data_IF_709649380998
#
_entry.id   IF_709649380998
#
_cell.length_a   1.000
_cell.length_b   1.000
_cell.length_c   1.000
_cell.angle_alpha   90.00
_cell.angle_beta   90.00
_cell.angle_gamma   90.00
#
_symmetry.space_group_name_H-M   'P 1'
#
loop_
_entity.id
_entity.type
_entity.pdbx_description
1 polymer ?
#
# COMPACT_ATOMS: atom_id res chain seq x y z
N UNK A 1 -7.09 19.19 -11.45
CA UNK A 1 -6.66 18.79 -10.11
C UNK A 1 -6.67 19.22 -9.10
N UNK A 2 -6.81 19.01 -7.82
CA UNK A 2 -5.89 19.87 -6.69
C UNK A 2 -4.78 18.43 -6.54
N UNK A 3 -4.92 17.45 -6.95
CA UNK A 3 -3.99 16.66 -7.22
C UNK A 3 -2.41 16.49 -8.07
N UNK A 4 -2.88 17.33 -9.24
CA UNK A 4 -2.58 17.35 -10.28
C UNK A 4 -1.39 18.59 -10.36
N UNK A 5 -1.20 19.21 -9.00
CA UNK A 5 -0.30 20.45 -8.88
C UNK A 5 0.31 20.40 -7.57
N UNK A 6 0.64 19.80 -6.95
CA UNK A 6 0.90 19.77 -5.29
C UNK A 6 2.17 20.30 -5.39
N UNK A 7 2.64 21.56 -5.64
CA UNK A 7 3.63 22.39 -4.87
C UNK A 7 4.75 21.73 -4.47
N UNK A 8 6.22 22.00 -4.87
CA UNK A 8 7.00 21.88 -3.58
C UNK A 8 6.90 23.06 -2.93
N UNK A 9 7.21 22.76 -1.48
CA UNK A 9 7.16 23.80 -0.45
C UNK A 9 8.17 23.60 0.83
N UNK A 10 8.60 24.66 1.38
CA UNK A 10 9.67 24.75 2.10
C UNK A 10 8.99 23.69 3.71
N UNK A 11 7.61 23.30 3.91
CA UNK A 11 7.01 22.91 4.91
C UNK A 11 7.12 21.23 4.16
N UNK A 12 6.97 21.12 3.29
CA UNK A 12 6.74 19.50 2.87
C UNK A 12 8.24 19.16 2.90
N UNK A 13 9.41 20.18 2.76
CA UNK A 13 10.47 19.64 2.94
C UNK A 13 10.86 19.32 4.59
N UNK A 14 10.56 20.00 5.21
CA UNK A 14 10.81 20.04 6.72
C UNK A 14 10.17 19.02 7.54
N UNK A 15 8.85 18.53 6.94
CA UNK A 15 7.87 17.43 6.86
C UNK A 15 8.77 16.13 6.83
N UNK A 16 8.65 16.02 5.40
CA UNK A 16 9.95 14.66 5.43
C UNK A 16 10.91 14.44 6.12
N UNK A 17 11.68 15.67 6.68
CA UNK A 17 12.59 15.13 7.98
C UNK A 17 12.07 14.13 9.43
N UNK A 18 10.77 14.08 9.38
CA UNK A 18 10.24 14.04 10.53
C UNK A 18 9.06 13.24 10.61
N UNK A 19 8.55 12.57 9.19
CA UNK A 19 7.51 11.67 9.00
C UNK A 19 8.19 10.36 9.51
N UNK A 20 7.85 9.25 10.06
CA UNK A 20 7.87 7.91 10.03
C UNK A 20 7.30 7.19 9.07
N UNK A 21 6.38 7.87 8.62
CA UNK A 21 5.45 7.14 7.30
C UNK A 21 4.87 7.84 6.38
N UNK A 22 5.13 7.38 5.54
CA UNK A 22 4.22 8.20 3.93
C UNK A 22 3.16 7.18 3.28
N UNK A 23 2.58 7.21 2.32
CA UNK A 23 1.83 6.64 1.76
C UNK A 23 1.75 7.43 0.34
N UNK A 24 1.38 7.10 -0.59
CA UNK A 24 1.91 7.79 -2.05
C UNK A 24 1.22 6.65 -3.03
N UNK A 25 0.37 6.88 -4.14
CA UNK A 25 0.05 5.97 -5.09
C UNK A 25 0.37 7.04 -6.45
N UNK A 26 -0.67 6.04 -7.50
CA UNK A 26 0.37 6.08 -8.73
C UNK A 26 -0.39 7.53 -9.63
N UNK A 27 -1.54 7.57 -9.21
CA UNK A 27 -3.19 8.84 -9.36
C UNK A 27 -2.35 10.12 -9.78
N UNK A 28 -1.21 10.81 -8.55
CA UNK A 28 -1.25 12.00 -9.00
C UNK A 28 -0.18 12.07 -9.56
N UNK A 29 0.81 10.68 -10.13
CA UNK A 29 2.10 11.08 -10.46
C UNK A 29 1.70 10.95 -12.04
N UNK A 30 0.50 11.42 -12.35
CA UNK A 30 0.43 11.44 -13.96
C UNK A 30 0.65 13.07 -14.28
N UNK A 31 0.92 13.62 -13.16
CA UNK A 31 1.41 15.38 -13.64
C UNK A 31 2.51 15.40 -13.40
N UNK A 32 3.51 16.29 -14.09
CA UNK A 32 4.64 16.21 -14.06
C UNK A 32 4.99 16.38 -12.57
N UNK A 33 4.46 18.10 -12.38
CA UNK A 33 4.49 19.00 -11.12
C UNK A 33 4.04 18.17 -10.01
N UNK A 34 2.82 17.26 -9.77
CA UNK A 34 3.09 16.51 -8.66
C UNK A 34 4.09 15.45 -8.63
N UNK A 35 4.24 14.98 -9.74
CA UNK A 35 5.20 13.65 -9.64
C UNK A 35 6.62 14.13 -8.90
N UNK A 36 7.25 15.10 -9.77
CA UNK A 36 8.03 15.69 -8.95
C UNK A 36 7.87 16.25 -7.60
N UNK A 37 7.36 16.48 -7.04
CA UNK A 37 6.79 17.13 -5.47
C UNK A 37 7.03 15.66 -5.16
N UNK A 38 6.33 14.57 -5.39
CA UNK A 38 6.25 13.46 -4.57
C UNK A 38 8.05 12.85 -4.60
N UNK A 39 8.22 12.25 -6.00
CA UNK A 39 9.93 12.14 -5.79
C UNK A 39 10.73 13.00 -4.77
N UNK A 40 10.43 13.96 -4.74
CA UNK A 40 11.30 14.99 -4.13
C UNK A 40 11.07 14.60 -2.68
N UNK A 41 9.97 14.33 -2.38
CA UNK A 41 9.59 14.35 -0.55
C UNK A 41 10.02 12.90 -0.50
N UNK A 42 10.07 11.43 -1.12
CA UNK A 42 10.17 10.50 -0.95
C UNK A 42 11.60 10.53 -0.83
N UNK A 43 12.79 11.11 -1.60
CA UNK A 43 13.80 10.91 -1.60
C UNK A 43 14.54 11.80 -0.62
N UNK A 44 13.84 12.80 -0.06
CA UNK A 44 13.94 13.50 1.23
C UNK A 44 13.67 13.05 2.65
N UNK A 45 12.52 11.72 2.49
CA UNK A 45 12.63 10.84 3.91
C UNK A 45 13.83 10.38 4.38
N UNK A 46 14.25 10.26 5.22
CA UNK A 46 15.30 9.50 6.08
C UNK A 46 15.13 7.77 6.17
N UNK A 47 15.88 6.78 5.81
CA UNK A 47 15.69 5.55 5.73
C UNK A 47 16.51 5.25 6.85
N UNK A 48 15.14 5.35 7.73
CA UNK A 48 15.74 4.72 9.32
C UNK A 48 14.60 3.45 9.10
N UNK A 49 15.60 2.36 10.00
CA UNK A 49 15.04 1.11 10.40
C UNK A 49 13.46 1.23 10.21
N UNK A 50 12.82 2.20 11.00
CA UNK A 50 11.46 2.19 11.46
C UNK A 50 10.75 2.51 10.17
N UNK A 51 11.12 3.28 9.27
CA UNK A 51 10.54 4.40 8.12
C UNK A 51 9.98 3.50 7.53
N UNK A 52 8.89 3.95 7.06
CA UNK A 52 7.75 3.33 6.12
C UNK A 52 7.29 3.91 5.02
N UNK A 53 8.04 3.73 4.14
CA UNK A 53 7.22 4.17 2.42
C UNK A 53 6.45 3.22 1.90
N UNK A 54 5.00 3.80 1.63
CA UNK A 54 4.03 2.97 1.18
C UNK A 54 3.51 3.17 -0.09
N UNK A 55 3.93 2.24 -1.27
CA UNK A 55 3.57 2.48 -2.37
C UNK A 55 2.22 1.87 -2.54
N UNK A 56 0.96 2.49 -2.65
CA UNK A 56 -0.24 1.84 -3.02
C UNK A 56 -0.61 1.60 -4.01
N UNK A 57 -0.38 1.01 -4.88
CA UNK A 57 -0.63 0.94 -6.56
C UNK A 57 -1.53 1.64 -7.38
N UNK A 58 -3.04 1.06 -6.61
CA UNK A 58 -3.94 1.80 -6.77
C UNK A 58 -4.22 2.45 -8.17
N UNK A 59 -4.07 1.45 -8.92
CA UNK A 59 -4.24 2.21 -10.74
C UNK A 59 -5.98 2.57 -11.01
N UNK A 60 -5.43 3.82 -11.89
CA UNK A 60 -6.94 4.01 -12.16
C UNK A 60 -6.64 5.10 -13.20
N UNK A 61 -7.48 4.24 -14.29
CA UNK A 61 -7.76 3.99 -15.84
C UNK A 61 -7.00 4.16 -16.41
N UNK A 62 -6.23 5.14 -16.92
CA UNK A 62 -4.52 4.63 -17.41
C UNK A 62 -3.67 5.91 -17.40
N UNK A 63 -3.57 6.30 -15.92
CA UNK A 63 -2.95 7.24 -15.88
C UNK A 63 -2.08 6.37 -14.66
N UNK A 64 -1.08 5.90 -15.49
CA UNK A 64 0.02 5.22 -15.07
C UNK A 64 0.89 4.35 -16.02
N UNK A 65 1.94 4.51 -15.93
CA UNK A 65 3.35 4.10 -17.01
C UNK A 65 4.01 2.61 -16.20
N UNK A 66 5.02 2.21 -17.24
CA UNK A 66 5.72 1.37 -17.03
C UNK A 66 7.01 1.89 -16.09
N UNK A 67 7.36 3.19 -16.20
CA UNK A 67 8.58 4.28 -15.42
C UNK A 67 7.90 4.77 -14.01
N UNK A 68 6.23 5.31 -14.44
CA UNK A 68 5.93 5.77 -13.10
C UNK A 68 5.66 4.40 -11.73
N UNK A 69 5.68 3.40 -12.58
CA UNK A 69 5.35 2.34 -11.35
C UNK A 69 6.81 1.42 -10.85
N UNK A 70 7.58 1.73 -11.64
CA UNK A 70 9.41 1.00 -11.70
C UNK A 70 9.92 1.90 -10.55
N UNK A 71 9.51 3.34 -10.90
CA UNK A 71 10.06 4.31 -9.92
C UNK A 71 9.53 4.47 -8.15
N UNK A 72 8.36 4.24 -8.48
CA UNK A 72 7.45 4.34 -7.39
C UNK A 72 8.10 3.19 -6.52
N UNK A 73 7.86 1.88 -7.16
CA UNK A 73 8.35 0.54 -6.74
C UNK A 73 10.01 0.20 -5.59
N UNK A 74 10.76 1.07 -6.52
CA UNK A 74 12.05 1.48 -6.04
C UNK A 74 12.58 2.40 -5.15
N UNK A 75 11.49 3.22 -5.02
CA UNK A 75 10.84 4.35 -3.51
C UNK A 75 10.33 3.42 -2.19
N UNK A 76 9.33 3.00 -2.21
CA UNK A 76 9.11 2.47 -1.84
C UNK A 76 10.04 1.20 -0.67
N UNK A 77 9.44 0.85 0.65
CA UNK A 77 9.53 -0.15 1.41
C UNK A 77 8.48 -1.00 1.81
N UNK A 78 7.32 -0.78 1.56
CA UNK A 78 6.31 -1.30 1.74
C UNK A 78 5.05 -0.93 0.25
N UNK A 79 4.89 -2.18 -0.42
CA UNK A 79 4.05 -2.43 -1.69
C UNK A 79 2.77 -2.66 -1.15
N UNK A 80 1.38 -2.62 -1.70
CA UNK A 80 -0.21 -2.39 -0.94
C UNK A 80 -0.54 -2.83 -2.62
N UNK A 81 -0.58 -3.78 -3.48
CA UNK A 81 -1.56 -4.16 -4.71
C UNK A 81 -2.82 -5.59 -4.36
N UNK A 82 -3.68 -5.15 -5.24
CA UNK A 82 -4.86 -6.18 -5.21
C UNK A 82 -4.54 -6.92 -6.38
N UNK A 83 -5.48 -8.17 -6.18
CA UNK A 83 -5.47 -9.65 -7.06
C UNK A 83 -5.29 -8.57 -9.02
N UNK A 84 -6.16 -8.03 -9.26
CA UNK A 84 -6.76 -7.48 -10.73
C UNK A 84 -5.18 -6.68 -10.94
N UNK A 85 -4.80 -5.39 -10.00
CA UNK A 85 -3.44 -4.84 -9.98
C UNK A 85 -2.09 -5.52 -10.17
N UNK A 86 -1.92 -7.03 -9.65
CA UNK A 86 -1.32 -7.84 -9.66
C UNK A 86 -1.13 -8.58 -10.59
N UNK A 87 -1.80 -8.44 -11.68
CA UNK A 87 -1.79 -8.94 -13.09
C UNK A 87 -1.42 -7.93 -14.38
N UNK A 88 -2.23 -7.25 -13.84
CA UNK A 88 -1.72 -5.53 -14.60
C UNK A 88 0.04 -5.44 -14.81
N UNK A 89 0.43 -5.39 -13.74
CA UNK A 89 1.75 -5.12 -12.95
C UNK A 89 2.83 -6.64 -13.57
N UNK A 90 2.05 -7.42 -13.37
CA UNK A 90 3.03 -8.74 -13.53
C UNK A 90 2.99 -8.75 -15.53
N UNK A 91 2.22 -8.48 -16.23
CA UNK A 91 2.28 -8.14 -17.42
C UNK A 91 2.78 -7.18 -17.87
N UNK A 92 2.89 -6.26 -16.98
CA UNK A 92 3.93 -4.91 -17.57
C UNK A 92 5.50 -5.02 -17.62
N UNK A 93 5.53 -5.65 -16.57
CA UNK A 93 7.26 -6.26 -15.90
C UNK A 93 7.64 -7.60 -16.37
N UNK A 94 6.39 -8.09 -17.10
CA UNK A 94 7.09 -9.63 -17.43
C UNK A 94 7.83 -10.44 -16.38
N UNK A 95 6.89 -10.37 -15.44
CA UNK A 95 6.59 -11.49 -14.23
C UNK A 95 6.29 -12.56 -14.19
N UNK A 96 5.00 -13.00 -15.45
CA UNK A 96 4.34 -14.14 -15.53
C UNK A 96 5.73 -15.00 -16.68
N UNK A 97 5.91 -15.87 -16.26
CA UNK A 97 6.74 -17.00 -16.29
C UNK A 97 5.41 -17.75 -17.84
N UNK A 98 6.17 -18.50 -18.54
CA UNK A 98 5.76 -19.10 -20.07
C UNK A 98 4.68 -20.16 -19.06
N UNK A 99 4.51 -20.50 -17.89
CA UNK A 99 3.75 -21.78 -17.32
C UNK A 99 2.70 -21.12 -16.25
N UNK A 100 2.30 -19.81 -16.18
CA UNK A 100 1.38 -19.15 -14.97
C UNK A 100 2.31 -19.31 -13.86
N UNK A 101 2.62 -18.37 -13.56
CA UNK A 101 3.52 -18.16 -12.29
C UNK A 101 1.80 -17.76 -11.30
N UNK A 102 2.09 -18.52 -10.18
CA UNK A 102 1.19 -18.37 -9.15
C UNK A 102 1.59 -17.12 -8.65
N UNK A 103 0.37 -16.26 -8.40
CA UNK A 103 0.56 -14.69 -7.55
C UNK A 103 1.18 -14.56 -6.34
N UNK A 104 1.56 -15.65 -5.49
CA UNK A 104 2.45 -16.00 -4.89
C UNK A 104 3.99 -15.71 -4.88
N UNK A 105 4.17 -16.25 -5.99
CA UNK A 105 5.40 -16.41 -6.33
C UNK A 105 5.84 -14.75 -7.13
N UNK A 106 4.64 -14.56 -7.47
CA UNK A 106 5.34 -13.04 -8.06
C UNK A 106 5.29 -12.04 -6.77
N UNK A 107 4.56 -12.05 -5.92
CA UNK A 107 4.53 -11.04 -4.85
C UNK A 107 6.19 -11.82 -3.84
N UNK A 108 6.44 -12.63 -3.85
CA UNK A 108 7.98 -13.12 -3.50
C UNK A 108 8.98 -12.24 -3.79
N UNK A 109 8.83 -12.48 -5.20
CA UNK A 109 9.34 -12.03 -6.41
C UNK A 109 9.68 -10.51 -6.45
N UNK A 110 8.59 -9.95 -5.99
CA UNK A 110 8.76 -8.57 -5.85
C UNK A 110 9.24 -8.07 -4.81
N UNK A 111 9.21 -8.64 -3.62
CA UNK A 111 9.77 -8.93 -2.72
C UNK A 111 11.62 -8.73 -2.42
N UNK A 112 11.85 -10.01 -2.83
CA UNK A 112 13.51 -10.20 -3.43
C UNK A 112 14.04 -8.93 -4.31
N UNK A 113 13.06 -8.84 -5.15
CA UNK A 113 13.53 -7.86 -6.89
C UNK A 113 13.83 -6.20 -6.32
N UNK A 114 12.74 -6.06 -5.21
CA UNK A 114 13.02 -4.23 -5.22
C UNK A 114 13.53 -4.23 -3.22
N UNK A 115 13.79 -5.23 -2.91
CA UNK A 115 14.07 -5.29 -1.22
C UNK A 115 12.90 -4.57 -0.56
N UNK A 116 11.72 -5.14 -0.39
CA UNK A 116 10.59 -4.78 0.19
C UNK A 116 10.89 -5.16 1.27
N UNK A 117 10.33 -4.48 2.64
CA UNK A 117 10.16 -4.70 4.15
C UNK A 117 8.68 -5.70 4.24
N UNK A 118 7.86 -4.92 3.46
CA UNK A 118 6.30 -5.99 3.17
C UNK A 118 6.02 -5.52 1.93
N UNK A 119 5.03 -6.82 1.09
CA UNK A 119 4.27 -6.36 -0.24
C UNK A 119 3.01 -7.08 0.81
N UNK A 120 1.85 -6.13 0.19
CA UNK A 120 0.61 -6.58 1.11
C UNK A 120 -0.18 -7.09 -0.62
N UNK A 121 -1.00 -7.96 -0.62
CA UNK A 121 -1.82 -8.73 -1.26
C UNK A 121 -3.08 -8.50 -1.17
N UNK A 122 -4.08 -7.96 -1.40
CA UNK A 122 -5.59 -7.81 -1.16
C UNK A 122 -6.60 -8.69 -2.48
N UNK A 123 -7.26 -9.17 -2.09
CA UNK A 123 -7.82 -10.59 -2.63
C UNK A 123 -9.52 -10.16 -2.48
N UNK A 124 -9.93 -9.03 -2.48
CA UNK A 124 -11.94 -9.28 -1.65
C UNK A 124 -11.81 -10.19 -0.88
N UNK A 125 -13.19 -10.73 -1.61
CA UNK A 125 -13.66 -12.14 -0.49
C UNK A 125 -12.71 -12.93 -0.13
N UNK A 126 -11.79 -13.23 -1.25
CA UNK A 126 -10.54 -14.39 -1.10
C UNK A 126 -9.57 -13.82 -0.09
N UNK A 127 -9.63 -13.35 0.66
CA UNK A 127 -8.34 -12.89 2.02
C UNK A 127 -7.27 -11.73 1.18
N UNK A 128 -6.25 -11.84 2.43
CA UNK A 128 -5.53 -11.34 2.04
C UNK A 128 -4.22 -11.92 2.10
N UNK A 129 -2.97 -11.52 2.02
CA UNK A 129 -1.55 -12.42 1.83
C UNK A 129 -0.19 -10.53 2.56
N UNK A 130 0.37 -10.87 3.54
CA UNK A 130 1.35 -9.96 3.39
C UNK A 130 2.83 -10.48 3.18
N UNK A 131 3.65 -10.51 2.40
CA UNK A 131 4.88 -10.96 1.97
C UNK A 131 5.75 -10.39 3.07
N UNK A 132 6.86 -10.57 3.31
CA UNK A 132 8.27 -9.89 4.02
C UNK A 132 9.16 -10.95 3.16
N UNK A 133 10.56 -10.56 3.63
CA UNK A 133 11.43 -11.85 3.41
C UNK A 133 11.61 -12.77 3.99
N UNK A 134 11.50 -12.74 5.52
CA UNK A 134 11.53 -14.00 6.02
C UNK A 134 9.84 -14.68 6.22
N UNK A 135 8.73 -14.38 6.43
CA UNK A 135 7.62 -14.95 6.37
C UNK A 135 6.55 -14.15 5.49
N UNK A 136 5.47 -15.06 5.70
CA UNK A 136 3.94 -15.12 4.80
C UNK A 136 2.39 -14.99 5.76
N UNK A 137 1.84 -14.14 5.73
CA UNK A 137 1.21 -14.12 6.39
C UNK A 137 -0.16 -14.25 5.48
N UNK A 138 -1.12 -15.06 5.90
CA UNK A 138 -2.31 -15.14 5.35
C UNK A 138 -3.53 -14.92 6.42
N UNK A 139 -4.89 -14.21 5.60
CA UNK A 139 -5.81 -13.86 6.66
C UNK A 139 -7.00 -13.81 5.59
N UNK A 140 -8.12 -15.11 6.10
CA UNK A 140 -9.15 -15.01 5.50
C UNK A 140 -10.15 -13.11 5.74
N UNK A 141 -10.93 -13.15 4.39
CA UNK A 141 -11.91 -11.75 4.29
C UNK A 141 -12.86 -12.30 5.61
N UNK A 142 -13.43 -11.74 6.99
CA UNK A 142 -14.35 -11.64 7.97
C UNK A 142 -15.82 -11.70 7.34
N UNK A 143 -16.74 -12.53 7.25
CA UNK A 143 -17.95 -12.44 7.12
C UNK A 143 -18.59 -11.54 7.09
N UNK A 144 -19.06 -10.14 6.52
CA UNK A 144 -19.65 -9.10 7.39
C UNK A 144 -20.78 -8.53 6.08
N UNK A 145 -21.55 -8.16 6.52
CA UNK A 145 -22.78 -7.52 5.95
C UNK A 145 -22.27 -5.95 5.18
N UNK A 146 -22.23 -6.20 3.64
CA UNK A 146 -21.45 -5.09 3.01
C UNK A 146 -22.46 -3.63 2.87
N UNK A 147 -21.63 -2.66 3.54
CA UNK A 147 -22.57 -1.76 3.29
C UNK A 147 -21.97 -0.79 2.33
N UNK A 148 -20.61 -0.90 2.32
CA UNK A 148 -19.81 0.24 1.07
C UNK A 148 -18.61 -0.17 0.89
N UNK A 149 -18.19 -0.54 0.04
CA UNK A 149 -16.65 -0.62 -0.46
C UNK A 149 -15.47 0.18 -0.66
N UNK A 150 -16.06 1.53 -0.32
CA UNK A 150 -14.77 2.72 -0.52
C UNK A 150 -14.18 2.72 0.82
N UNK A 151 -13.12 2.91 0.62
CA UNK A 151 -12.26 3.29 1.85
C UNK A 151 -11.35 1.76 2.81
N UNK A 152 -12.21 0.81 1.79
CA UNK A 152 -11.95 -0.45 2.19
C UNK A 152 -10.02 -1.00 2.03
N UNK A 153 -9.35 -0.68 1.34
CA UNK A 153 -8.20 -0.96 0.74
C UNK A 153 -7.37 0.37 1.71
N UNK A 154 -7.93 1.67 1.59
CA UNK A 154 -6.90 2.49 2.72
C UNK A 154 -7.00 2.60 4.01
N UNK A 155 -8.16 1.72 4.44
CA UNK A 155 -8.24 1.42 5.83
C UNK A 155 -7.17 0.20 6.45
N UNK A 156 -7.35 -0.41 5.75
CA UNK A 156 -6.91 -1.81 5.05
C UNK A 156 -5.42 -1.04 5.86
N UNK A 157 -4.54 -0.32 4.54
CA UNK A 157 -2.93 -0.17 4.54
C UNK A 157 -2.88 0.91 5.49
N UNK A 158 -3.62 2.17 6.46
CA UNK A 158 -3.70 2.75 6.94
C UNK A 158 -3.43 1.78 8.48
N UNK A 159 -4.11 1.11 9.12
CA UNK A 159 -4.38 0.16 10.04
C UNK A 159 -2.91 -0.95 10.13
N UNK A 160 -2.64 -1.51 8.99
CA UNK A 160 -1.41 -2.15 8.74
C UNK A 160 0.17 -1.18 8.95
N UNK A 161 0.17 0.10 8.52
CA UNK A 161 1.07 0.66 8.76
C UNK A 161 0.81 1.22 10.40
N UNK A 162 -0.22 1.77 11.13
CA UNK A 162 -0.22 2.19 12.00
C UNK A 162 0.00 0.70 12.99
N UNK A 163 -0.08 -0.29 13.11
CA UNK A 163 0.26 -1.71 14.01
C UNK A 163 1.83 -1.69 13.90
N UNK A 164 2.84 -1.74 12.33
CA UNK A 164 4.25 -1.84 12.51
C UNK A 164 4.77 -0.25 13.40
N UNK A 165 4.03 0.72 13.31
CA UNK A 165 4.54 1.76 13.59
C UNK A 165 4.02 1.51 15.32
N UNK A 166 3.47 0.93 15.66
CA UNK A 166 3.09 0.20 16.99
C UNK A 166 4.25 -0.51 17.70
N UNK A 167 4.79 -0.85 16.80
CA UNK A 167 5.69 -2.39 17.25
C UNK A 167 4.81 -3.57 16.52
N UNK A 168 4.03 -3.87 16.89
CA UNK A 168 3.13 -4.94 16.25
C UNK A 168 4.36 -5.93 15.25
N UNK A 169 4.17 -6.83 15.78
CA UNK A 169 4.44 -8.12 14.51
C UNK A 169 3.71 -8.30 13.31
N UNK A 170 3.97 -8.71 11.80
CA UNK A 170 3.62 -8.64 10.87
C UNK A 170 2.18 -9.38 11.42
N UNK A 171 2.04 -10.12 11.89
CA UNK A 171 0.57 -10.60 11.43
C UNK A 171 -0.26 -10.37 12.74
N UNK A 172 0.07 -9.50 13.75
CA UNK A 172 -0.94 -9.09 14.74
C UNK A 172 -0.98 -7.81 14.06
N UNK A 173 -0.03 -6.87 12.92
CA UNK A 173 -0.82 -5.44 12.20
C UNK A 173 -1.58 -6.12 10.82
N UNK A 174 -1.43 -6.99 10.15
CA UNK A 174 -1.98 -7.78 9.17
C UNK A 174 -3.67 -8.29 9.76
N UNK A 175 -3.90 -8.61 11.29
CA UNK A 175 -4.85 -8.79 11.85
C UNK A 175 -5.65 -7.29 12.39
N UNK A 176 -5.56 -7.00 12.46
CA UNK A 176 -5.74 -5.39 12.58
C UNK A 176 -6.15 -5.03 11.41
N UNK A 177 -5.37 -4.79 10.11
CA UNK A 177 -5.46 -4.42 8.80
C UNK A 177 -7.09 -5.14 8.38
N UNK A 178 -7.27 -6.48 8.26
CA UNK A 178 -8.39 -7.01 8.01
C UNK A 178 -9.74 -6.81 9.00
N UNK A 179 -9.49 -6.60 10.43
CA UNK A 179 -10.44 -6.25 11.19
C UNK A 179 -10.81 -4.90 10.74
N UNK A 180 -9.99 -4.30 10.42
CA UNK A 180 -10.66 -3.02 9.98
C UNK A 180 -11.47 -2.56 8.96
N UNK A 181 -10.81 -2.86 8.06
CA UNK A 181 -11.38 -3.17 6.37
C UNK A 181 -12.80 -3.72 6.74
N UNK A 182 -12.62 -4.85 7.08
CA UNK A 182 -14.12 -5.52 7.34
C UNK A 182 -14.73 -4.35 7.99
N UNK A 183 -14.74 -3.64 9.08
CA UNK A 183 -15.89 -2.83 9.99
C UNK A 183 -15.74 -1.35 8.87
N UNK A 184 -14.78 -1.16 8.27
CA UNK A 184 -15.20 0.25 7.54
C UNK A 184 -16.28 -0.24 6.20
N UNK A 185 -16.01 -1.65 5.27
CA UNK A 185 -17.06 -2.18 4.51
C UNK A 185 -18.52 -2.76 5.21
N UNK A 186 -18.77 -2.51 6.76
CA UNK A 186 -19.79 -2.56 7.17
C UNK A 186 -20.01 -0.94 7.77
N UNK A 187 -20.08 -0.22 7.14
CA UNK A 187 -20.32 1.03 7.49
C UNK A 187 -20.72 1.90 5.79
N UNK A 188 -21.24 2.76 6.46
CA UNK A 188 -21.69 3.72 4.98
C UNK A 188 -20.44 5.17 5.13
N UNK A 189 -19.90 4.88 3.44
CA UNK A 189 -19.01 5.74 3.36
C UNK A 189 -17.36 5.32 3.85
N UNK A 190 -16.36 6.17 3.15
CA UNK A 190 -14.97 5.89 3.04
C UNK A 190 -13.89 6.02 5.35
N UNK A 191 -15.05 6.74 5.76
CA UNK A 191 -14.39 7.34 6.95
C UNK A 191 -15.12 7.19 7.99
N UNK A 192 -15.90 5.67 8.65
CA UNK A 192 -16.67 6.23 9.81
C UNK A 192 -15.72 5.99 10.98
N UNK A 193 -16.38 6.23 11.93
CA UNK A 193 -15.84 6.39 13.37
C UNK A 193 -15.26 4.96 14.01
N UNK A 194 -14.33 4.48 14.05
CA UNK A 194 -14.01 3.38 14.41
C UNK A 194 -13.57 3.05 15.53
N UNK A 195 -14.34 1.84 16.11
CA UNK A 195 -14.79 1.42 17.97
C UNK A 195 -13.62 1.53 18.34
N UNK A 196 -13.46 1.52 19.88
CA UNK A 196 -11.59 1.96 20.54
C UNK A 196 -11.29 0.19 20.79
N UNK A 197 -11.81 -0.92 20.50
CA UNK A 197 -11.09 -1.90 19.92
C UNK A 197 -10.07 -2.30 18.84
N UNK A 198 -10.30 -1.46 17.63
CA UNK A 198 -9.85 -1.48 16.94
C UNK A 198 -8.75 0.00 16.93
N UNK A 199 -9.09 0.67 18.05
CA UNK A 199 -8.12 1.85 18.30
C UNK A 199 -7.07 1.67 18.87
N UNK A 200 -6.88 0.83 20.46
CA UNK A 200 -6.47 0.65 21.56
C UNK A 200 -5.89 -0.80 21.32
N UNK A 201 -5.87 -1.49 20.39
CA UNK A 201 -4.53 -3.06 20.38
C UNK A 201 -3.65 -2.97 20.73
#
# INVERSE_FOLDING_TARGET
>A
MAWDNIPVTPELEELAQEVRAVCFGSLAQRSEVSRNTIRRFLEAVPRREDTLIVFDVNLRQHFYSHEILEESMQLCNVLKINDEELVTVSDMFGLNDKGGADDREICRRLVRDYGLKALILTRGVNGSYVFTPEEESFMPTPKVIVADTVGAGDSFTAAFVSGLLRGFSVREAHELAVATSAFVCSQDGAMPVLPDNLLRK
#
